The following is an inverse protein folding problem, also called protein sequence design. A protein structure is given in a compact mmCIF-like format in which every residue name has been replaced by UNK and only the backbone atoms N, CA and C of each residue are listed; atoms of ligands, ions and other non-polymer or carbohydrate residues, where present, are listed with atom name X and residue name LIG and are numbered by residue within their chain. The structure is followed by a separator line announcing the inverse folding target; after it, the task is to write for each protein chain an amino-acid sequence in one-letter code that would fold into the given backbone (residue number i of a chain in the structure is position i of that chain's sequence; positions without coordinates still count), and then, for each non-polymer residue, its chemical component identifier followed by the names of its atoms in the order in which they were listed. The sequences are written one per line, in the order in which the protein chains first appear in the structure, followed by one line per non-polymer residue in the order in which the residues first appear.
data_IF_850276006932
#
_entry.id   IF_850276006932
#
_cell.length_a   1.000
_cell.length_b   1.000
_cell.length_c   1.000
_cell.angle_alpha   90.00
_cell.angle_beta   90.00
_cell.angle_gamma   90.00
#
_symmetry.space_group_name_H-M   'P 1'
#
loop_
_entity.id
_entity.type
_entity.pdbx_description
1 polymer ?
#
# COMPACT_ATOMS: atom_id res chain seq x y z
N UNK A 1 -4.85 0.68 24.67
CA UNK A 1 -3.34 1.83 24.09
C UNK A 1 -3.77 2.77 23.34
N UNK A 2 -3.66 3.82 23.76
CA UNK A 2 -4.43 4.71 22.96
C UNK A 2 -4.01 5.02 21.25
N UNK A 3 -3.79 5.33 20.30
CA UNK A 3 -3.52 5.33 19.41
C UNK A 3 -2.04 6.29 19.13
N UNK A 4 -2.51 7.48 20.00
CA UNK A 4 -1.23 8.03 20.22
C UNK A 4 0.10 6.98 20.85
N UNK A 5 -0.49 6.58 22.09
CA UNK A 5 0.99 5.76 22.58
C UNK A 5 1.54 4.64 21.44
N UNK A 6 0.57 4.56 20.73
CA UNK A 6 0.99 3.07 19.52
C UNK A 6 1.99 4.02 18.45
N UNK A 7 1.91 4.83 18.03
CA UNK A 7 2.61 5.76 17.23
C UNK A 7 3.83 6.38 17.87
N UNK A 8 4.05 6.76 19.04
CA UNK A 8 5.15 7.01 19.83
C UNK A 8 6.07 5.95 19.72
N UNK A 9 5.84 5.32 20.51
CA UNK A 9 6.21 3.58 20.52
C UNK A 9 7.37 3.05 19.01
N UNK A 10 5.96 3.47 17.92
CA UNK A 10 6.51 3.27 16.46
C UNK A 10 7.61 3.84 15.96
N UNK A 11 7.68 5.31 16.62
CA UNK A 11 8.73 6.36 16.18
C UNK A 11 9.58 6.04 16.81
N UNK A 12 10.12 5.83 18.08
CA UNK A 12 10.86 5.34 18.85
C UNK A 12 11.43 4.44 18.49
N UNK A 13 10.88 2.92 18.38
CA UNK A 13 11.55 2.23 17.84
C UNK A 13 11.84 2.51 16.32
N UNK A 14 11.88 3.09 15.38
CA UNK A 14 12.27 3.16 14.34
C UNK A 14 13.44 4.28 14.15
N UNK A 15 13.26 5.02 15.21
CA UNK A 15 14.41 6.02 15.19
C UNK A 15 15.62 5.10 15.95
N UNK A 16 15.45 3.98 16.91
CA UNK A 16 16.88 3.42 16.90
C UNK A 16 16.72 2.13 16.64
N UNK A 17 16.42 1.37 15.66
CA UNK A 17 16.51 0.56 14.82
C UNK A 17 17.11 0.40 13.15
N UNK A 18 16.61 2.39 13.57
CA UNK A 18 17.47 2.50 11.32
C UNK A 18 18.19 4.24 11.80
N UNK A 19 19.30 3.76 12.43
CA UNK A 19 20.07 4.90 12.72
C UNK A 19 20.27 6.19 11.78
N UNK A 20 20.36 5.25 10.52
CA UNK A 20 20.71 6.20 9.22
C UNK A 20 19.34 6.93 9.00
N UNK A 21 18.25 6.40 9.27
CA UNK A 21 17.05 6.97 8.73
C UNK A 21 16.52 8.14 9.17
N UNK A 22 15.82 8.78 8.45
CA UNK A 22 14.90 10.18 8.53
C UNK A 22 13.17 9.57 9.00
N UNK A 23 13.03 9.96 10.54
CA UNK A 23 11.34 9.68 10.71
C UNK A 23 10.99 10.60 10.40
N UNK A 24 9.28 10.67 9.42
CA UNK A 24 8.48 11.49 9.06
C UNK A 24 7.31 11.21 9.37
N UNK A 25 6.65 12.22 10.28
CA UNK A 25 4.95 11.65 10.63
C UNK A 25 4.25 12.73 10.16
N UNK A 26 3.39 12.22 9.10
CA UNK A 26 2.72 13.08 8.28
C UNK A 26 1.11 12.86 9.03
N UNK A 27 0.85 14.14 9.42
CA UNK A 27 -0.36 14.12 9.81
C UNK A 27 -1.64 15.32 9.61
N UNK A 28 -2.23 15.88 10.57
CA UNK A 28 -3.12 16.66 9.91
C UNK A 28 -3.36 17.90 10.88
N UNK A 29 -3.41 19.59 10.72
CA UNK A 29 -3.61 20.70 11.66
C UNK A 29 -5.09 20.21 12.57
N UNK A 30 -4.09 20.51 14.31
CA UNK A 30 -5.27 20.08 14.92
C UNK A 30 -5.00 19.33 15.66
N UNK A 31 -4.08 18.33 15.01
CA UNK A 31 -3.84 17.03 15.62
C UNK A 31 -2.58 17.24 16.95
N UNK A 32 -2.28 17.25 17.72
CA UNK A 32 -1.32 17.07 18.47
C UNK A 32 -0.77 15.57 19.26
N UNK A 33 0.08 15.27 18.96
CA UNK A 33 1.10 14.32 19.35
C UNK A 33 2.24 14.71 20.47
N UNK A 34 1.86 15.42 21.92
CA UNK A 34 2.26 16.13 22.63
C UNK A 34 3.48 15.11 23.07
N UNK A 35 3.64 13.45 23.48
CA UNK A 35 5.39 12.88 23.66
C UNK A 35 5.89 12.50 22.47
N UNK A 36 5.55 12.66 21.07
CA UNK A 36 6.05 13.12 19.53
C UNK A 36 6.87 14.04 19.29
N UNK A 37 5.67 15.43 20.05
CA UNK A 37 7.00 17.02 20.20
C UNK A 37 7.89 16.87 20.73
N UNK A 38 7.89 16.08 22.41
CA UNK A 38 8.73 15.99 23.52
C UNK A 38 10.14 15.01 22.95
N UNK A 39 10.03 14.37 21.73
CA UNK A 39 11.00 13.55 21.67
C UNK A 39 11.95 15.06 20.61
N UNK A 40 13.40 15.40 21.33
CA UNK A 40 14.80 15.82 20.90
C UNK A 40 14.97 15.02 20.07
N UNK A 41 14.92 15.24 18.82
CA UNK A 41 15.81 14.41 17.73
C UNK A 41 15.73 14.85 16.22
N UNK A 42 17.09 15.22 16.11
CA UNK A 42 17.21 15.61 14.61
C UNK A 42 16.34 15.04 13.33
N UNK A 43 16.15 13.62 13.76
CA UNK A 43 15.83 12.61 12.74
C UNK A 43 13.95 12.66 12.60
N UNK A 44 13.72 13.25 13.61
CA UNK A 44 12.34 13.21 13.53
C UNK A 44 11.26 14.66 13.48
N UNK A 45 10.75 14.66 12.12
CA UNK A 45 10.52 15.57 11.16
C UNK A 45 8.23 15.29 11.17
N UNK A 46 7.40 16.20 12.12
CA UNK A 46 6.19 15.89 12.45
C UNK A 46 5.24 17.15 11.36
N UNK A 47 5.05 16.35 10.48
CA UNK A 47 4.83 17.21 9.28
C UNK A 47 3.24 17.47 9.89
N UNK A 48 2.61 19.02 9.16
CA UNK A 48 0.55 19.26 9.46
C UNK A 48 0.06 19.41 8.41
N UNK A 49 -0.44 18.66 7.97
CA UNK A 49 -1.20 18.84 6.23
C UNK A 49 -2.66 19.78 6.70
N UNK A 50 -2.96 20.64 5.75
CA UNK A 50 -4.69 20.69 5.89
C UNK A 50 -5.76 19.97 5.19
N UNK A 51 -6.47 19.54 5.78
CA UNK A 51 -7.48 18.73 5.64
C UNK A 51 -7.90 19.28 4.23
N UNK A 52 -8.11 18.42 3.28
CA UNK A 52 -9.13 18.34 1.76
C UNK A 52 -10.08 18.69 2.20
N UNK A 53 -11.12 19.76 1.71
CA UNK A 53 -12.33 20.17 1.34
C UNK A 53 -13.27 18.31 1.06
N UNK A 54 -12.95 17.07 0.75
CA UNK A 54 -13.07 16.32 0.84
C UNK A 54 -12.13 14.92 1.09
N UNK A 55 -12.76 14.44 1.79
CA UNK A 55 -11.72 13.14 2.08
C UNK A 55 -11.95 11.74 1.20
N UNK A 56 -12.61 12.06 0.20
CA UNK A 56 -13.01 11.10 -0.84
C UNK A 56 -13.30 9.72 -0.48
N UNK A 57 -13.50 9.09 -1.23
CA UNK A 57 -14.36 7.43 -1.21
C UNK A 57 -12.91 6.98 0.15
N UNK A 58 -13.55 6.25 1.34
CA UNK A 58 -12.14 5.50 2.16
C UNK A 58 -11.27 6.27 2.17
N UNK A 59 -11.48 7.76 2.40
CA UNK A 59 -10.56 8.51 3.15
C UNK A 59 -9.22 8.72 2.21
N UNK A 60 -9.59 8.40 0.70
CA UNK A 60 -8.14 8.47 0.15
C UNK A 60 -7.38 9.18 -0.10
N UNK A 61 -8.34 10.60 -0.03
CA UNK A 61 -7.79 12.13 -0.45
C UNK A 61 -6.89 12.30 1.12
N UNK A 62 -7.02 12.09 1.96
CA UNK A 62 -6.42 12.00 3.31
C UNK A 62 -4.89 11.17 2.82
N UNK A 63 -5.05 10.09 2.75
CA UNK A 63 -3.67 9.00 2.33
C UNK A 63 -3.10 9.88 1.33
N UNK A 64 -3.15 9.91 -0.21
CA UNK A 64 -2.24 10.51 -1.13
C UNK A 64 -1.87 12.20 -0.80
N UNK A 65 -2.82 13.11 -0.23
CA UNK A 65 -2.29 14.05 0.42
C UNK A 65 -0.91 14.11 1.78
N UNK A 66 -0.96 13.65 2.52
CA UNK A 66 -0.24 12.87 4.01
C UNK A 66 0.84 12.05 3.25
N UNK A 67 0.71 11.18 2.31
CA UNK A 67 1.84 10.28 1.34
C UNK A 67 2.54 11.23 0.95
N UNK A 68 2.27 11.78 0.06
CA UNK A 68 2.85 12.89 -0.90
C UNK A 68 3.67 13.87 -0.22
N UNK A 69 2.90 14.85 0.87
CA UNK A 69 4.01 15.59 1.62
C UNK A 69 4.91 14.46 2.56
N UNK A 70 5.06 13.62 3.63
CA UNK A 70 5.78 12.86 3.88
C UNK A 70 6.74 12.44 2.46
N UNK A 71 6.91 12.34 1.02
CA UNK A 71 7.94 11.67 0.61
C UNK A 71 8.53 13.02 0.02
N UNK A 72 7.57 14.38 -0.50
CA UNK A 72 8.33 15.37 -0.61
C UNK A 72 9.22 16.03 0.05
N UNK A 73 8.81 15.88 1.66
CA UNK A 73 10.15 15.97 3.17
C UNK A 73 10.73 15.34 2.80
N UNK A 74 10.78 14.28 2.71
CA UNK A 74 11.78 13.14 2.55
C UNK A 74 13.04 13.34 1.50
N UNK A 75 12.46 14.00 -0.02
CA UNK A 75 13.39 13.97 -0.74
C UNK A 75 14.13 15.41 -0.53
N UNK A 76 13.31 16.38 0.42
CA UNK A 76 14.21 17.35 0.69
C UNK A 76 15.18 17.28 1.51
N UNK A 77 15.00 16.68 2.98
CA UNK A 77 15.87 16.08 3.09
C UNK A 77 17.40 15.06 2.34
N UNK A 78 17.25 14.55 1.26
CA UNK A 78 18.08 14.08 0.67
C UNK A 78 17.63 12.82 0.59
N UNK A 79 17.46 12.10 1.43
CA UNK A 79 16.58 10.82 1.33
C UNK A 79 16.25 9.84 0.00
N UNK A 80 17.35 8.80 -0.01
CA UNK A 80 17.39 8.01 -1.81
C UNK A 80 16.12 7.24 -1.54
N UNK A 81 15.79 6.50 -0.41
CA UNK A 81 14.30 5.76 -0.66
C UNK A 81 13.68 6.16 0.75
N UNK A 82 12.22 5.87 0.24
CA UNK A 82 11.14 6.26 1.09
C UNK A 82 10.56 4.73 1.50
N UNK A 83 10.33 4.53 2.85
CA UNK A 83 9.36 3.44 3.23
C UNK A 83 8.16 4.05 3.94
N UNK A 84 7.03 3.79 3.20
CA UNK A 84 5.61 4.35 3.40
C UNK A 84 5.19 3.59 4.46
N UNK A 85 4.73 3.71 5.92
CA UNK A 85 4.14 2.56 6.33
C UNK A 85 2.89 3.93 7.21
N UNK A 86 2.24 3.58 8.19
CA UNK A 86 0.45 3.52 8.63
C UNK A 86 1.01 4.29 10.51
N UNK A 87 0.53 4.85 10.72
CA UNK A 87 0.50 4.91 12.34
C UNK A 87 -0.07 4.07 13.10
N UNK A 88 -0.78 3.18 12.66
CA UNK A 88 -1.16 2.02 13.66
C UNK A 88 -0.79 0.47 13.03
N UNK A 89 0.47 0.68 12.15
CA UNK A 89 1.06 -0.19 11.72
C UNK A 89 2.30 -0.31 12.48
N UNK A 90 3.01 -1.31 12.93
CA UNK A 90 4.58 -1.67 13.37
C UNK A 90 5.14 -2.96 12.27
N UNK A 91 6.04 -2.56 11.94
CA UNK A 91 7.26 -3.47 11.41
C UNK A 91 8.20 -3.76 12.58
N UNK A 92 8.55 -4.99 12.62
CA UNK A 92 9.62 -5.51 14.10
C UNK A 92 11.18 -5.94 13.23
N UNK A 93 10.96 -6.46 11.53
CA UNK A 93 12.07 -6.98 10.80
C UNK A 93 13.34 -5.79 11.11
N UNK A 94 14.32 -6.67 11.12
CA UNK A 94 15.86 -5.79 11.03
C UNK A 94 16.13 -5.56 9.36
N UNK A 95 16.82 -4.68 9.25
CA UNK A 95 17.15 -4.38 8.02
C UNK A 95 16.37 -4.56 6.44
N UNK A 96 15.33 -4.07 6.91
CA UNK A 96 13.69 -4.15 5.84
C UNK A 96 14.62 -3.56 4.81
N UNK A 97 15.14 -2.41 4.65
CA UNK A 97 15.58 -1.60 3.62
C UNK A 97 16.89 -2.38 2.81
N UNK A 98 17.75 -2.70 3.37
CA UNK A 98 18.08 -3.97 2.61
C UNK A 98 17.95 -4.97 1.26
N UNK A 99 17.01 -5.60 2.57
CA UNK A 99 15.80 -6.88 1.77
C UNK A 99 15.42 -6.45 0.79
N UNK A 100 14.86 -5.19 1.11
CA UNK A 100 14.26 -4.84 -0.66
C UNK A 100 15.12 -4.28 -1.79
N UNK A 101 16.24 -3.88 -1.56
CA UNK A 101 17.20 -3.03 -2.26
C UNK A 101 17.71 -4.47 -2.82
N UNK A 102 17.63 -5.46 -2.19
CA UNK A 102 17.95 -6.50 -2.65
C UNK A 102 17.30 -7.53 -3.30
N UNK A 103 16.31 -7.25 -3.44
CA UNK A 103 15.28 -8.00 -4.03
C UNK A 103 14.54 -7.17 -5.53
N UNK A 104 15.02 -5.48 -5.16
CA UNK A 104 14.94 -4.96 -6.44
C UNK A 104 15.86 -5.13 -6.96
N UNK A 105 17.29 -5.09 -6.92
CA UNK A 105 18.50 -5.65 -7.72
C UNK A 105 17.96 -7.34 -8.37
N UNK A 106 17.24 -8.52 -7.41
CA UNK A 106 17.04 -9.75 -8.43
C UNK A 106 16.05 -9.50 -9.19
N UNK A 107 15.00 -9.15 -9.09
CA UNK A 107 13.85 -8.72 -10.16
C UNK A 107 13.85 -7.09 -10.96
N UNK A 108 14.96 -7.08 -11.80
CA UNK A 108 14.93 -5.94 -12.01
C UNK A 108 13.92 -5.68 -12.95
N UNK A 109 13.62 -3.87 -13.22
CA UNK A 109 12.46 -3.44 -14.24
C UNK A 109 12.75 -4.05 -15.59
N UNK A 110 11.72 -3.96 -16.43
CA UNK A 110 11.64 -4.66 -18.07
C UNK A 110 12.34 -2.52 -18.46
N UNK A 111 12.44 -2.96 -19.58
CA UNK A 111 13.40 -1.14 -20.48
C UNK A 111 11.99 -0.23 -20.67
N UNK A 112 10.77 -0.66 -20.52
CA UNK A 112 9.93 0.14 -20.73
C UNK A 112 9.36 0.94 -19.63
N UNK A 113 9.42 0.05 -18.65
CA UNK A 113 9.15 0.52 -17.34
C UNK A 113 10.30 1.15 -16.79
N UNK A 114 11.23 1.20 -16.79
CA UNK A 114 12.46 1.54 -16.25
C UNK A 114 12.49 3.51 -17.14
N UNK A 115 11.86 3.41 -18.21
CA UNK A 115 11.53 5.13 -18.78
C UNK A 115 10.96 6.00 -17.67
N UNK A 116 9.99 5.29 -16.71
CA UNK A 116 9.11 5.95 -15.67
C UNK A 116 9.44 5.73 -14.03
N UNK A 117 10.01 4.37 -14.28
CA UNK A 117 10.50 4.37 -12.80
C UNK A 117 11.92 3.61 -12.82
N UNK A 118 12.94 4.22 -11.92
CA UNK A 118 14.02 3.90 -11.83
C UNK A 118 14.35 2.31 -11.32
N UNK A 119 13.51 1.91 -9.80
CA UNK A 119 13.27 0.65 -9.60
C UNK A 119 11.99 0.39 -9.46
N UNK A 120 11.80 -1.33 -9.24
CA UNK A 120 10.81 -1.68 -8.47
C UNK A 120 9.73 -1.45 -7.56
N UNK A 121 8.77 -1.00 -7.32
CA UNK A 121 8.16 -0.68 -6.13
C UNK A 121 7.89 -2.10 -5.16
N UNK A 122 8.04 -1.71 -4.18
CA UNK A 122 8.08 -3.06 -2.88
C UNK A 122 6.65 -2.19 -2.65
N UNK A 123 5.59 -4.04 -2.35
CA UNK A 123 4.20 -3.96 -1.64
C UNK A 123 4.64 -4.81 -0.62
N UNK A 124 3.74 -5.00 0.26
CA UNK A 124 3.36 -5.64 1.14
C UNK A 124 2.11 -6.26 0.92
N UNK A 125 1.66 -7.94 0.91
CA UNK A 125 0.62 -8.65 0.50
C UNK A 125 -0.42 -8.51 1.18
N UNK A 126 -0.45 -7.68 2.19
CA UNK A 126 -1.48 -7.27 3.52
C UNK A 126 -2.37 -7.00 2.38
N UNK A 127 -3.46 -6.85 2.14
CA UNK A 127 -4.89 -6.48 1.35
C UNK A 127 -4.64 -6.24 -0.27
N UNK A 128 -3.39 -7.04 -0.57
CA UNK A 128 -2.99 -7.49 -2.24
C UNK A 128 -4.12 -8.45 -2.35
N UNK A 129 -5.25 -8.60 -2.59
CA UNK A 129 -6.19 -10.02 -3.07
C UNK A 129 -5.80 -10.69 -4.33
N UNK A 130 -5.62 -11.42 -4.38
CA UNK A 130 -5.39 -12.26 -5.67
C UNK A 130 -5.84 -12.07 -7.11
N UNK A 131 -7.05 -12.38 -6.64
CA UNK A 131 -8.23 -11.97 -8.03
C UNK A 131 -9.19 -10.59 -7.56
N UNK A 132 -8.17 -9.65 -7.08
CA UNK A 132 -9.34 -8.42 -7.15
C UNK A 132 -8.20 -7.61 -8.26
N UNK A 133 -9.42 -7.11 -9.31
CA UNK A 133 -8.18 -6.26 -10.04
C UNK A 133 -7.47 -4.97 -10.02
N UNK A 134 -6.36 -4.93 -10.00
CA UNK A 134 -6.14 -3.49 -9.70
C UNK A 134 -5.52 -3.13 -8.43
N UNK A 135 -5.71 -3.89 -7.02
CA UNK A 135 -6.27 -4.17 -5.67
C UNK A 135 -5.26 -4.17 -4.99
N UNK A 136 -4.12 -3.54 -5.15
CA UNK A 136 -2.49 -3.79 -4.77
C UNK A 136 -2.43 -3.15 -3.64
N UNK A 137 -2.33 -4.18 -2.53
CA UNK A 137 -1.76 -3.34 -1.19
C UNK A 137 -1.05 -1.37 -1.40
N UNK A 138 -1.38 -0.70 -0.27
CA UNK A 138 -1.26 0.57 -0.60
C UNK A 138 -0.33 1.13 0.62
N UNK A 139 -0.81 0.47 1.94
CA UNK A 139 -0.34 1.16 3.23
C UNK A 139 0.88 0.66 3.84
N UNK A 140 1.34 -0.35 3.32
CA UNK A 140 3.01 -0.68 3.09
C UNK A 140 3.96 -0.30 1.85
N UNK A 141 4.54 -0.06 1.09
CA UNK A 141 5.16 0.43 0.49
C UNK A 141 6.23 1.06 0.29
N UNK A 142 7.88 0.16 -0.38
CA UNK A 142 9.22 0.91 -0.59
C UNK A 142 9.70 0.70 -1.63
N UNK A 143 10.43 1.78 -2.07
CA UNK A 143 10.89 2.16 -3.39
C UNK A 143 11.47 3.29 -3.60
N UNK A 144 12.59 4.01 -4.60
CA UNK A 144 13.41 5.09 -4.59
C UNK A 144 12.03 6.35 -4.39
N UNK A 145 12.57 7.43 -3.70
CA UNK A 145 12.03 8.81 -3.42
C UNK A 145 11.23 9.28 -4.43
N UNK A 146 11.87 9.27 -5.52
CA UNK A 146 11.52 9.80 -6.88
C UNK A 146 10.37 8.63 -7.62
N UNK A 147 10.49 7.50 -7.44
CA UNK A 147 9.62 6.81 -7.90
C UNK A 147 8.18 6.76 -7.14
N UNK A 148 8.33 6.64 -6.05
CA UNK A 148 7.62 6.81 -4.92
C UNK A 148 6.43 8.24 -5.09
N UNK A 149 7.22 9.15 -5.11
CA UNK A 149 6.58 10.78 -5.36
C UNK A 149 5.79 10.25 -6.96
N UNK A 150 6.54 9.72 -7.75
CA UNK A 150 5.80 9.66 -9.20
C UNK A 150 4.84 8.83 -9.37
N UNK A 151 4.84 7.63 -8.33
CA UNK A 151 3.52 6.82 -7.99
C UNK A 151 2.46 7.49 -7.13
N UNK A 152 2.40 8.44 -6.06
CA UNK A 152 2.03 9.03 -5.42
C UNK A 152 0.96 10.44 -5.72
N UNK A 153 1.65 10.80 -6.23
CA UNK A 153 1.54 12.48 -6.99
C UNK A 153 0.57 12.43 -7.69
N UNK A 154 -1.00 11.78 -7.70
CA UNK A 154 -1.84 11.84 -8.52
C UNK A 154 -2.93 12.98 -8.01
N UNK A 155 -4.24 13.34 -8.44
CA UNK A 155 -5.23 13.60 -8.76
C UNK A 155 -6.30 13.38 -6.89
N UNK A 156 -7.08 14.13 -6.87
CA UNK A 156 -7.60 13.39 -5.65
C UNK A 156 -9.00 13.13 -6.29
N UNK A 157 -9.53 12.23 -5.33
CA UNK A 157 -10.57 11.41 -5.83
C UNK A 157 -12.11 12.22 -5.28
N UNK A 158 -12.92 12.40 -6.04
CA UNK A 158 -14.25 12.88 -5.81
C UNK A 158 -15.68 11.73 -5.88
N UNK A 159 -15.17 10.96 -6.44
CA UNK A 159 -16.20 10.45 -6.64
C UNK A 159 -17.26 9.85 -5.18
N UNK A 160 -18.09 9.64 -5.14
CA UNK A 160 -19.14 9.46 -3.97
C UNK A 160 -19.02 8.04 -4.01
N UNK A 161 -18.93 7.84 -2.52
CA UNK A 161 -19.55 6.14 -2.17
C UNK A 161 -20.69 5.67 -3.18
N UNK A 162 -20.76 3.91 -2.88
CA UNK A 162 -21.44 3.69 -3.97
C UNK A 162 -22.93 3.22 -2.45
N UNK A 163 -24.05 3.41 -3.04
CA UNK A 163 -25.13 2.81 -1.87
C UNK A 163 -24.58 1.62 -1.04
N UNK A 164 -24.66 1.37 0.42
CA UNK A 164 -24.22 0.67 1.27
C UNK A 164 -24.72 -0.62 1.33
N UNK A 165 -26.39 -0.61 0.86
CA UNK A 165 -27.17 -1.85 -0.01
C UNK A 165 -26.96 -2.68 -0.57
N UNK A 166 -26.06 -2.01 -1.99
CA UNK A 166 -25.98 -2.50 -2.98
C UNK A 166 -24.86 -3.55 -2.96
N UNK A 167 -25.19 -4.88 -3.39
CA UNK A 167 -24.06 -6.08 -3.77
C UNK A 167 -23.59 -5.93 -4.82
N UNK A 168 -21.99 -5.74 -5.52
CA UNK A 168 -21.36 -6.28 -6.34
C UNK A 168 -20.38 -7.26 -6.41
N UNK A 169 -20.50 -7.23 -7.44
CA UNK A 169 -19.93 -8.61 -7.86
C UNK A 169 -18.31 -8.24 -7.43
N UNK A 170 -16.76 -9.04 -7.53
CA UNK A 170 -15.51 -8.31 -7.64
C UNK A 170 -15.17 -7.61 -8.75
N UNK A 171 -15.31 -7.71 -9.97
CA UNK A 171 -15.28 -6.62 -10.68
C UNK A 171 -15.92 -5.78 -11.16
N UNK A 172 -17.49 -5.45 -10.58
CA UNK A 172 -18.40 -4.40 -10.50
C UNK A 172 -17.37 -3.34 -9.36
N UNK A 173 -17.02 -4.18 -8.26
CA UNK A 173 -16.56 -3.50 -7.04
C UNK A 173 -15.12 -3.14 -7.63
N UNK A 174 -14.45 -4.04 -8.08
CA UNK A 174 -13.12 -3.29 -8.58
C UNK A 174 -13.32 -1.55 -9.85
N UNK A 175 -13.85 -2.04 -9.99
CA UNK A 175 -14.05 -0.58 -11.38
C UNK A 175 -14.79 0.11 -10.62
N UNK A 176 -15.79 0.47 -9.32
CA UNK A 176 -15.69 1.90 -8.32
C UNK A 176 -14.80 2.49 -7.99
N UNK A 177 -12.83 1.89 -8.24
CA UNK A 177 -12.33 2.50 -8.13
C UNK A 177 -12.13 3.04 -7.01
N UNK A 178 -12.27 2.38 -5.71
CA UNK A 178 -12.04 2.64 -4.25
C UNK A 178 -10.52 1.93 -3.95
N UNK A 179 -10.14 3.37 -3.01
CA UNK A 179 -9.06 2.70 -1.78
C UNK A 179 -7.69 2.91 -2.96
N UNK A 180 -6.91 1.68 -3.20
CA UNK A 180 -5.82 0.76 -3.79
C UNK A 180 -6.17 0.47 -5.37
N UNK A 181 -7.24 0.48 -5.84
CA UNK A 181 -7.74 0.38 -7.24
C UNK A 181 -7.42 2.05 -7.76
N UNK A 182 -7.89 2.48 -6.97
CA UNK A 182 -7.93 3.85 -7.51
C UNK A 182 -6.24 4.62 -7.76
N UNK A 183 -5.31 4.24 -6.87
CA UNK A 183 -4.39 4.55 -6.64
C UNK A 183 -3.49 4.21 -7.80
N UNK A 184 -3.74 2.66 -8.32
CA UNK A 184 -2.96 2.14 -9.21
C UNK A 184 -3.55 2.65 -10.55
N UNK A 185 -4.60 2.69 -10.37
CA UNK A 185 -5.71 2.92 -12.03
C UNK A 185 -5.25 4.50 -12.50
N UNK A 186 -5.21 5.53 -11.52
CA UNK A 186 -4.68 6.81 -11.98
C UNK A 186 -3.55 6.70 -12.38
N UNK A 187 -2.10 5.99 -11.87
CA UNK A 187 -1.29 6.31 -11.91
C UNK A 187 -0.76 5.41 -13.46
N UNK A 188 -1.81 4.29 -13.39
CA UNK A 188 -1.45 3.59 -14.89
C UNK A 188 -1.67 4.92 -16.24
N UNK A 189 -2.85 5.65 -15.65
CA UNK A 189 -3.64 6.69 -16.61
C UNK A 189 -2.31 7.57 -16.73
N UNK A 190 -1.83 8.46 -16.03
CA UNK A 190 -0.46 9.27 -15.76
C UNK A 190 0.28 8.82 -16.57
N UNK A 191 0.64 7.33 -16.84
CA UNK A 191 1.85 6.66 -17.45
C UNK A 191 1.54 6.18 -18.92
N UNK A 192 0.30 6.54 -19.05
CA UNK A 192 -0.66 6.42 -20.12
C UNK A 192 -0.45 4.52 -20.69
N UNK A 193 -0.68 3.98 -19.84
CA UNK A 193 -0.58 2.80 -19.33
C UNK A 193 -1.93 2.40 -20.09
N UNK A 194 -2.73 1.63 -20.58
CA UNK A 194 -4.16 1.41 -20.63
C UNK A 194 -4.49 0.05 -19.49
N UNK A 195 -5.87 0.49 -18.59
CA UNK A 195 -6.33 -0.51 -17.56
C UNK A 195 -7.35 -1.75 -18.52
N UNK A 196 -7.02 -2.87 -18.43
CA UNK A 196 -7.83 -3.85 -18.68
C UNK A 196 -8.31 -4.41 -17.94
N UNK A 197 -9.71 -4.53 -17.70
CA UNK A 197 -10.34 -4.95 -16.66
C UNK A 197 -10.55 -6.73 -16.47
N UNK A 198 -9.05 -7.41 -16.56
CA UNK A 198 -8.92 -8.82 -16.31
C UNK A 198 -8.20 -8.81 -15.47
N UNK A 199 -7.85 -10.55 -14.72
CA UNK A 199 -6.99 -10.85 -13.80
C UNK A 199 -5.03 -10.63 -14.32
N UNK A 200 -5.34 -11.18 -15.38
CA UNK A 200 -4.52 -11.44 -16.45
C UNK A 200 -3.35 -10.00 -16.49
N UNK A 201 -4.12 -9.17 -16.74
CA UNK A 201 -4.03 -7.71 -17.32
C UNK A 201 -3.41 -7.19 -15.85
N UNK A 202 -4.01 -7.47 -14.71
CA UNK A 202 -3.45 -7.29 -14.03
C UNK A 202 -2.16 -7.76 -13.30
N UNK A 203 -2.34 -9.01 -13.18
CA UNK A 203 -0.66 -9.76 -12.55
C UNK A 203 0.28 -9.17 -13.59
N UNK A 204 -0.15 -8.97 -15.13
CA UNK A 204 1.16 -8.38 -15.63
C UNK A 204 1.13 -6.80 -14.92
N UNK A 205 0.51 -6.15 -14.82
CA UNK A 205 0.88 -4.56 -14.15
C UNK A 205 1.69 -5.21 -12.90
N UNK A 206 1.11 -6.00 -12.37
CA UNK A 206 1.97 -6.32 -10.95
C UNK A 206 3.21 -6.83 -10.77
N UNK A 207 3.31 -7.80 -11.39
CA UNK A 207 4.97 -8.17 -12.42
C UNK A 207 5.82 -7.27 -13.05
N UNK A 208 5.02 -6.32 -13.72
CA UNK A 208 5.95 -5.14 -13.90
C UNK A 208 6.48 -4.05 -13.64
N UNK A 209 5.54 -3.54 -12.24
CA UNK A 209 5.77 -2.28 -11.53
C UNK A 209 6.32 -2.56 -9.98
N UNK A 210 5.85 -3.62 -9.74
CA UNK A 210 6.02 -3.92 -8.19
C UNK A 210 6.50 -5.41 -7.89
N UNK A 211 6.97 -5.77 -6.81
CA UNK A 211 7.26 -6.97 -6.42
C UNK A 211 6.25 -6.95 -4.71
N UNK A 212 5.60 -7.76 -4.56
CA UNK A 212 5.04 -8.40 -3.41
C UNK A 212 5.47 -9.08 -2.63
N UNK A 213 5.84 -8.93 -1.54
CA UNK A 213 6.53 -9.22 -0.37
C UNK A 213 5.57 -9.82 0.40
N UNK A 214 5.54 -10.85 1.22
CA UNK A 214 5.07 -11.37 2.52
C UNK A 214 5.19 -10.30 3.28
N UNK A 215 3.95 -10.15 4.24
CA UNK A 215 3.76 -9.47 5.76
C UNK A 215 4.29 -9.37 6.49
N UNK A 216 4.45 -11.33 7.11
CA UNK A 216 5.30 -11.61 7.78
C UNK A 216 6.92 -11.58 7.70
N UNK A 217 7.97 -11.22 6.38
CA UNK A 217 8.97 -11.16 5.94
C UNK A 217 9.39 -9.86 6.91
N UNK A 218 8.44 -8.57 7.18
CA UNK A 218 8.94 -7.63 7.60
C UNK A 218 8.49 -7.64 9.43
N UNK A 219 7.66 -8.71 9.57
CA UNK A 219 7.46 -9.60 10.96
C UNK A 219 6.53 -8.05 11.62
N UNK A 220 5.15 -7.89 10.20
CA UNK A 220 4.14 -6.47 10.54
C UNK A 220 3.12 -6.91 11.60
N UNK A 221 3.11 -6.05 12.36
CA UNK A 221 1.89 -5.72 13.45
C UNK A 221 1.16 -4.59 13.07
N UNK A 222 -0.34 -5.18 13.34
CA UNK A 222 -1.03 -3.91 12.93
C UNK A 222 -2.01 -3.60 14.25
N UNK A 223 -2.02 -3.20 14.96
CA UNK A 223 -2.90 -2.96 16.18
C UNK A 223 -4.02 -2.49 16.30
N UNK A 224 -4.76 -2.15 15.24
CA UNK A 224 -5.99 -2.24 14.85
C UNK A 224 -6.97 -3.31 14.50
N UNK A 225 -6.30 -3.83 14.12
CA UNK A 225 -6.47 -5.83 13.54
C UNK A 225 -5.66 -7.03 14.76
N UNK A 226 -5.61 -6.55 15.21
CA UNK A 226 -4.51 -7.45 16.75
C UNK A 226 -5.66 -9.05 16.59
N UNK A 227 -6.37 -8.63 16.79
CA UNK A 227 -7.70 -10.18 17.42
C UNK A 227 -8.43 -10.45 15.74
N UNK A 228 -8.00 -9.34 14.63
CA UNK A 228 -8.43 -9.85 13.32
C UNK A 228 -7.80 -10.71 11.95
N UNK A 229 -6.16 -10.49 12.88
CA UNK A 229 -5.41 -12.11 12.43
C UNK A 229 -6.01 -13.37 12.39
N UNK A 230 -6.26 -13.88 13.44
CA UNK A 230 -6.68 -15.07 13.64
C UNK A 230 -7.80 -15.25 12.51
N UNK A 231 -8.76 -14.52 12.29
CA UNK A 231 -10.20 -14.62 12.02
C UNK A 231 -9.91 -14.09 10.74
N UNK A 232 -8.90 -13.33 10.29
CA UNK A 232 -8.70 -13.08 8.76
C UNK A 232 -8.03 -14.17 7.66
N UNK A 233 -7.46 -15.36 8.67
CA UNK A 233 -7.17 -16.28 7.54
C UNK A 233 -8.11 -17.26 6.86
N UNK A 234 -9.07 -17.70 8.29
CA UNK A 234 -10.32 -18.09 7.56
C UNK A 234 -11.00 -17.53 6.55
N UNK A 235 -11.53 -15.84 6.64
CA UNK A 235 -12.01 -15.02 5.61
C UNK A 235 -11.06 -15.18 4.02
N UNK A 236 -9.55 -15.27 4.62
CA UNK A 236 -8.73 -15.28 2.58
C UNK A 236 -9.17 -16.81 2.50
N UNK A 237 -9.19 -17.42 3.09
CA UNK A 237 -9.26 -18.83 2.75
C UNK A 237 -10.81 -18.86 1.55
N UNK A 238 -11.91 -18.46 1.99
CA UNK A 238 -12.59 -18.13 0.39
C UNK A 238 -11.67 -17.61 -0.59
N UNK A 239 -12.31 -18.15 -1.95
CA UNK A 239 -11.37 -17.95 -3.02
C UNK A 239 -11.52 -16.46 -3.19
N UNK A 240 -12.40 -15.78 -3.21
CA UNK A 240 -12.85 -14.12 -3.16
C UNK A 240 -11.91 -12.93 -2.58
N UNK A 241 -11.42 -13.88 -1.45
CA UNK A 241 -10.51 -12.92 -0.32
C UNK A 241 -8.63 -13.36 -0.55
N UNK A 242 -8.62 -14.51 -1.08
CA UNK A 242 -7.30 -15.19 -1.11
C UNK A 242 -6.51 -14.09 -1.14
N UNK A 243 -5.14 -14.06 -0.59
CA UNK A 243 -4.03 -12.92 -0.55
C UNK A 243 -2.73 -13.39 -1.12
N UNK A 244 -2.48 -12.80 -2.23
CA UNK A 244 -1.47 -12.53 -3.63
C UNK A 244 -0.20 -13.19 -2.57
N UNK A 245 0.14 -13.69 -2.43
CA UNK A 245 1.88 -14.31 -2.01
C UNK A 245 3.00 -13.89 -2.40
N UNK A 246 4.26 -14.11 -1.99
CA UNK A 246 5.72 -13.40 -2.68
C UNK A 246 5.93 -14.57 -3.51
N UNK A 247 5.29 -15.81 -3.30
CA UNK A 247 5.35 -17.60 -4.25
C UNK A 247 4.69 -17.01 -5.41
N UNK A 248 3.25 -16.92 -5.05
CA UNK A 248 2.89 -16.19 -6.86
C UNK A 248 3.24 -15.23 -7.56
N UNK A 249 3.53 -14.02 -6.75
CA UNK A 249 4.32 -12.97 -7.36
C UNK A 249 5.71 -13.62 -8.71
N UNK A 250 6.22 -14.76 -7.64
CA UNK A 250 7.97 -15.00 -8.67
C UNK A 250 7.15 -16.05 -9.23
N UNK A 251 6.01 -16.92 -9.72
CA UNK A 251 5.58 -17.76 -10.51
C UNK A 251 5.00 -16.98 -11.38
N UNK A 252 4.59 -16.02 -11.44
CA UNK A 252 3.58 -14.86 -12.54
C UNK A 252 4.82 -14.19 -13.23
N UNK A 253 6.16 -13.75 -12.42
CA UNK A 253 7.24 -13.03 -13.08
C UNK A 253 7.91 -14.02 -14.14
N UNK A 254 8.23 -14.94 -13.52
CA UNK A 254 8.98 -15.92 -14.65
C UNK A 254 7.70 -16.74 -15.46
N UNK A 255 6.61 -15.86 -15.63
CA UNK A 255 5.28 -16.45 -16.87
C UNK A 255 4.57 -17.87 -16.41
N UNK A 256 4.66 -18.21 -15.46
CA UNK A 256 3.73 -19.03 -14.78
C UNK A 256 2.28 -18.65 -14.55
N UNK A 257 1.41 -19.37 -14.84
CA UNK A 257 -0.01 -18.91 -14.63
C UNK A 257 -0.52 -19.53 -12.91
N UNK A 258 -1.01 -18.18 -12.03
CA UNK A 258 -0.90 -18.75 -10.53
C UNK A 258 -2.04 -18.21 -10.72
N UNK A 259 -3.90 -18.54 -11.36
CA UNK A 259 -4.48 -18.21 -11.24
C UNK A 259 -5.30 -19.82 -11.50
N UNK A 260 -4.71 -20.28 -11.24
CA UNK A 260 -5.14 -22.02 -11.75
C UNK A 260 -6.38 -22.46 -11.16
N UNK A 261 -6.79 -22.24 -10.32
CA UNK A 261 -7.90 -23.00 -9.08
C UNK A 261 -9.55 -22.40 -9.42
N UNK A 262 -9.76 -21.37 -10.23
CA UNK A 262 -11.29 -20.90 -11.17
C UNK A 262 -11.24 -20.62 -12.13
N UNK A 263 -12.48 -20.53 -13.23
CA UNK A 263 -12.32 -20.18 -13.90
C UNK A 263 -12.41 -18.22 -13.81
N UNK A 264 -11.56 -17.45 -14.75
CA UNK A 264 -11.64 -16.07 -14.00
C UNK A 264 -12.78 -15.64 -13.78
N UNK A 265 -14.06 -15.71 -15.10
CA UNK A 265 -14.75 -15.20 -14.99
C UNK A 265 -16.02 -15.88 -13.75
N UNK A 266 -15.72 -17.26 -13.11
CA UNK A 266 -16.73 -17.77 -12.42
C UNK A 266 -16.19 -16.34 -10.83
N UNK A 267 -15.18 -15.77 -10.70
CA UNK A 267 -14.13 -15.91 -9.49
C UNK A 267 -15.20 -13.80 -9.89
N UNK A 268 -14.82 -13.75 -10.83
CA UNK A 268 -15.31 -11.89 -11.34
C UNK A 268 -16.40 -11.71 -11.39
N UNK A 269 -17.34 -12.49 -11.52
CA UNK A 269 -19.15 -12.52 -11.46
C UNK A 269 -19.35 -12.82 -9.87
N UNK A 270 -18.52 -13.45 -8.87
CA UNK A 270 -18.54 -13.68 -7.66
C UNK A 270 -19.02 -12.52 -6.64
N UNK A 271 -19.76 -12.45 -5.90
CA UNK A 271 -20.24 -11.39 -4.93
C UNK A 271 -19.37 -11.32 -4.19
N UNK A 272 -18.80 -9.83 -4.10
CA UNK A 272 -17.38 -8.91 -3.26
C UNK A 272 -18.18 -9.49 -1.98
N UNK A 273 -17.51 -10.28 -1.04
CA UNK A 273 -18.09 -10.06 0.51
C UNK A 273 -18.02 -9.03 1.35
N UNK A 274 -19.16 -8.08 1.10
CA UNK A 274 -19.21 -6.80 1.87
C UNK A 274 -19.65 -6.89 3.10
N UNK A 275 -19.53 -7.83 4.02
CA UNK A 275 -19.25 -7.52 5.61
C UNK A 275 -17.81 -7.38 6.30
N UNK A 276 -17.05 -6.47 5.88
CA UNK A 276 -16.35 -5.39 6.53
C UNK A 276 -17.29 -4.54 8.00
N UNK A 277 -17.47 -5.07 8.81
CA UNK A 277 -18.60 -4.47 10.05
C UNK A 277 -17.29 -3.16 9.95
N UNK A 278 -17.55 -2.25 10.02
CA UNK A 278 -17.01 -0.84 10.33
C UNK A 278 -17.03 -0.35 11.59
N UNK A 279 -15.79 -1.19 12.28
CA UNK A 279 -15.98 -0.59 13.75
C UNK A 279 -15.08 0.23 13.77
#
# INVERSE_FOLDING_TARGET
MSTDDYTFHSVVLYLSAYPGAQVIVSTWEGETYKDLEQLNSDRLTILRNTYPQERGPNNINLQIISTVAGIQKAKELGCQYVLKSRTDQRFYAKDVDIYFKQLQKLFPLDDQIKRILSERLMVLNFTTLKYRPYGIGDMFMFGRTTDMFHYWDLPLNHATLPDPEKRFSVMEHAKLRLGEVYILTEFLKKINHPVVWTLEATWEVYTRIFCIVDHSDVDLHWNKYDSWVEDRFEYYENNTFQIATFKDWVLSYNGLNVLECASEETILNSEFGGNIKSG
#
